data_IF_501326269698
#
_entry.id   IF_501326269698
#
_cell.length_a   1.000
_cell.length_b   1.000
_cell.length_c   1.000
_cell.angle_alpha   90.00
_cell.angle_beta   90.00
_cell.angle_gamma   90.00
#
_symmetry.space_group_name_H-M   'P 1'
#
loop_
_entity.id
_entity.type
_entity.pdbx_description
1 polymer ?
#
# COMPACT_ATOMS: atom_id res chain seq x y z
N UNK A 1 14.09 12.32 20.77
CA UNK A 1 13.82 13.32 19.45
C UNK A 1 12.65 12.32 19.32
N UNK A 2 11.40 12.05 19.82
CA UNK A 2 10.21 11.59 19.26
C UNK A 2 9.80 11.31 17.78
N UNK A 3 10.31 10.42 17.37
CA UNK A 3 9.80 10.37 15.81
C UNK A 3 8.42 9.92 16.24
N UNK A 4 7.40 10.92 15.37
CA UNK A 4 6.26 10.36 15.19
C UNK A 4 5.94 9.30 14.29
N UNK A 5 5.99 8.04 14.75
CA UNK A 5 6.04 6.88 13.33
C UNK A 5 4.91 6.77 13.71
N UNK A 6 3.79 7.07 12.91
CA UNK A 6 2.92 6.71 12.35
C UNK A 6 2.40 4.94 12.00
N UNK A 7 1.86 3.80 12.50
CA UNK A 7 2.17 3.04 12.56
C UNK A 7 1.29 2.20 11.48
N UNK A 8 0.25 3.37 11.00
CA UNK A 8 -0.73 3.22 9.38
C UNK A 8 -0.66 4.55 8.84
N UNK A 9 -0.39 4.34 7.55
CA UNK A 9 0.20 5.85 6.81
C UNK A 9 -0.91 5.62 5.70
N UNK A 10 -1.81 6.98 5.50
CA UNK A 10 -2.16 7.10 4.35
C UNK A 10 -1.76 8.14 3.64
N UNK A 11 -0.97 7.57 2.07
CA UNK A 11 -0.76 8.45 1.34
C UNK A 11 -2.49 9.33 0.81
N UNK A 12 -2.19 10.52 0.47
CA UNK A 12 -3.49 11.20 0.18
C UNK A 12 -3.05 12.13 -1.46
N UNK A 13 -3.38 12.46 -2.35
CA UNK A 13 -3.01 13.06 -3.39
C UNK A 13 -3.70 14.52 -2.92
N UNK A 14 -3.48 15.59 -4.26
CA UNK A 14 -3.89 16.60 -3.51
C UNK A 14 -5.07 17.00 -3.42
N UNK A 15 -6.23 16.57 -4.22
CA UNK A 15 -7.51 16.46 -4.26
C UNK A 15 -8.08 15.76 -3.13
N UNK A 16 -7.42 14.90 -2.16
CA UNK A 16 -7.45 14.33 -0.76
C UNK A 16 -8.09 12.99 -1.41
N UNK A 17 -7.80 12.37 -2.16
CA UNK A 17 -7.90 11.23 -2.71
C UNK A 17 -6.59 9.79 -2.20
N UNK A 18 -7.30 9.12 -2.23
CA UNK A 18 -6.43 7.73 -1.20
C UNK A 18 -5.40 7.41 -2.30
N UNK A 19 -4.28 7.64 -2.62
CA UNK A 19 -3.41 7.27 -3.14
C UNK A 19 -2.82 5.25 -2.67
N UNK A 20 -2.60 5.46 -1.51
CA UNK A 20 -1.62 4.55 -1.02
C UNK A 20 -2.18 4.41 0.34
N UNK A 21 -2.04 3.00 0.83
CA UNK A 21 -1.71 2.74 2.37
C UNK A 21 -0.97 2.08 2.91
N UNK A 22 -0.13 2.18 4.09
CA UNK A 22 1.04 1.79 4.11
C UNK A 22 0.64 1.57 5.58
N UNK A 23 1.54 0.19 6.18
CA UNK A 23 0.95 -0.58 7.12
C UNK A 23 2.12 -0.80 7.69
N UNK A 24 2.86 -0.24 8.88
CA UNK A 24 4.38 -0.19 9.39
C UNK A 24 4.80 -1.91 9.53
N UNK A 25 5.58 -2.25 10.01
CA UNK A 25 5.89 -3.53 10.23
C UNK A 25 5.36 -3.72 12.24
N UNK A 26 5.82 -3.00 12.72
CA UNK A 26 5.97 -2.47 14.25
C UNK A 26 4.10 -2.34 14.51
N UNK A 27 3.12 -2.34 13.43
CA UNK A 27 1.50 -2.18 13.75
C UNK A 27 1.00 -3.53 14.54
N UNK A 28 0.28 -3.31 15.42
CA UNK A 28 -0.08 -4.11 16.43
C UNK A 28 -1.14 -3.62 17.11
N UNK A 29 -2.42 -4.64 16.96
CA UNK A 29 -3.83 -3.92 17.44
C UNK A 29 -4.17 -5.63 18.19
N UNK A 30 -5.52 -5.43 19.04
CA UNK A 30 -5.91 -6.36 19.70
C UNK A 30 -6.99 -7.11 18.67
N UNK A 31 -7.19 -8.47 18.19
CA UNK A 31 -8.59 -8.94 17.90
C UNK A 31 -8.07 -8.53 16.12
N UNK A 32 -8.88 -8.40 15.33
CA UNK A 32 -9.30 -8.31 13.95
C UNK A 32 -9.61 -5.99 13.96
N UNK A 33 -9.21 -6.04 12.63
CA UNK A 33 -8.84 -4.11 12.49
C UNK A 33 -9.01 -3.96 10.92
N UNK A 34 -10.18 -3.46 10.47
CA UNK A 34 -10.20 -3.35 9.05
C UNK A 34 -9.67 -2.31 8.48
N UNK A 35 -8.09 -2.02 7.79
CA UNK A 35 -7.63 -0.47 7.88
C UNK A 35 -8.46 0.22 6.21
N UNK A 36 -8.84 -0.57 5.56
CA UNK A 36 -9.34 0.06 3.96
C UNK A 36 -10.95 0.23 4.36
N UNK A 37 -11.74 1.02 3.88
CA UNK A 37 -12.60 2.00 3.82
C UNK A 37 -13.62 0.32 3.34
N UNK A 38 -14.78 0.43 3.43
CA UNK A 38 -15.81 -0.83 2.84
C UNK A 38 -15.38 -1.09 1.52
N UNK A 39 -15.80 0.67 0.95
CA UNK A 39 -15.96 0.22 -0.65
C UNK A 39 -14.43 -0.11 -1.65
N UNK A 40 -13.65 -0.39 -1.08
CA UNK A 40 -12.46 -0.43 -1.60
C UNK A 40 -12.53 -1.83 -1.83
N UNK A 41 -12.58 -2.10 -3.38
CA UNK A 41 -12.15 -3.49 -4.30
C UNK A 41 -11.44 -4.71 -3.29
N UNK A 42 -10.17 -4.21 -2.82
CA UNK A 42 -9.49 -5.11 -1.83
C UNK A 42 -9.42 -4.81 -0.48
N UNK A 43 -9.74 -5.55 0.24
CA UNK A 43 -9.73 -5.30 1.71
C UNK A 43 -8.36 -5.74 2.63
N UNK A 44 -7.78 -4.74 3.24
CA UNK A 44 -6.82 -5.06 4.43
C UNK A 44 -7.09 -5.15 5.76
N UNK A 45 -7.20 -6.33 6.32
CA UNK A 45 -7.36 -6.20 8.01
C UNK A 45 -6.21 -7.02 8.01
N UNK A 46 -6.05 -6.70 9.86
CA UNK A 46 -4.91 -7.19 10.59
C UNK A 46 -5.69 -7.82 11.32
N UNK A 47 -4.91 -8.92 11.97
CA UNK A 47 -5.40 -9.69 12.54
C UNK A 47 -4.84 -10.13 13.67
N UNK A 48 -4.69 -10.04 14.89
CA UNK A 48 -4.23 -10.65 16.46
C UNK A 48 -5.00 -11.25 16.96
N UNK A 49 -4.77 -12.80 17.36
CA UNK A 49 -5.55 -13.98 17.87
C UNK A 49 -4.83 -14.70 18.95
N UNK A 50 -4.98 -14.58 20.17
CA UNK A 50 -4.36 -15.90 20.94
C UNK A 50 -4.05 -16.63 20.45
N UNK A 51 -3.02 -17.43 20.77
CA UNK A 51 -2.93 -18.86 21.12
C UNK A 51 -4.55 -19.85 21.70
N UNK A 52 -5.15 -20.81 21.23
CA UNK A 52 -6.01 -21.83 20.93
C UNK A 52 -7.67 -20.82 21.09
N UNK A 53 -7.41 -19.84 20.51
CA UNK A 53 -8.52 -19.06 19.51
C UNK A 53 -8.96 -20.14 18.30
N UNK A 54 -10.00 -20.20 18.02
CA UNK A 54 -10.90 -21.27 17.23
C UNK A 54 -11.43 -20.12 15.94
N UNK A 55 -10.57 -19.75 14.91
CA UNK A 55 -11.89 -19.16 13.77
C UNK A 55 -12.66 -20.11 13.17
N UNK A 56 -13.76 -20.02 13.26
CA UNK A 56 -14.61 -21.04 12.42
C UNK A 56 -14.52 -21.21 10.94
N UNK A 57 -14.64 -22.40 10.80
CA UNK A 57 -14.30 -22.83 9.17
C UNK A 57 -15.42 -22.07 8.60
N UNK A 58 -15.19 -21.00 7.07
CA UNK A 58 -16.34 -20.82 6.76
C UNK A 58 -16.33 -21.06 4.88
N UNK A 59 -17.34 -20.25 4.22
CA UNK A 59 -17.23 -20.40 2.74
C UNK A 59 -17.48 -19.29 2.72
N UNK A 60 -16.99 -18.66 1.73
CA UNK A 60 -17.66 -17.15 0.75
C UNK A 60 -18.21 -17.60 -0.04
N UNK A 61 -19.43 -17.08 -0.10
CA UNK A 61 -20.51 -17.01 -1.58
C UNK A 61 -20.16 -16.07 -2.28
N UNK A 62 -20.19 -16.89 -3.65
CA UNK A 62 -20.01 -15.94 -4.74
C UNK A 62 -20.88 -14.73 -4.80
N UNK A 63 -20.17 -13.52 -5.03
CA UNK A 63 -20.89 -12.14 -5.11
C UNK A 63 -20.30 -11.52 -6.30
N UNK A 64 -21.04 -11.04 -7.47
CA UNK A 64 -20.48 -9.96 -8.18
C UNK A 64 -20.07 -8.67 -7.58
N UNK A 65 -18.71 -8.85 -8.23
CA UNK A 65 -17.78 -7.58 -7.93
C UNK A 65 -17.79 -6.48 -9.04
N UNK A 66 -17.46 -5.39 -9.59
CA UNK A 66 -17.47 -4.84 -10.30
C UNK A 66 -16.01 -4.07 -10.26
N UNK A 67 -14.94 -4.27 -10.33
CA UNK A 67 -12.99 -4.06 -9.84
C UNK A 67 -13.16 -3.00 -11.35
N UNK A 68 -12.53 -1.50 -11.21
CA UNK A 68 -12.21 -0.74 -12.04
C UNK A 68 -10.56 -0.59 -11.66
N UNK A 69 -9.98 -0.63 -12.64
CA UNK A 69 -8.58 -0.28 -12.41
C UNK A 69 -7.56 -1.56 -11.63
N UNK A 70 -6.60 -1.05 -11.17
CA UNK A 70 -5.44 -2.21 -10.62
C UNK A 70 -5.17 -1.87 -9.43
N UNK A 71 -5.19 -2.37 -8.31
CA UNK A 71 -4.76 -2.20 -7.12
C UNK A 71 -3.76 -3.28 -6.74
N UNK A 72 -2.80 -2.78 -6.33
CA UNK A 72 -1.16 -3.79 -6.02
C UNK A 72 -1.27 -3.67 -4.26
N UNK A 73 -0.94 -4.28 -3.51
CA UNK A 73 -0.62 -4.96 -2.65
C UNK A 73 1.15 -5.37 -2.65
N UNK A 74 1.86 -4.82 -1.77
CA UNK A 74 3.11 -5.32 -1.88
C UNK A 74 3.88 -5.63 -0.09
N UNK A 75 4.21 -6.47 -0.11
CA UNK A 75 4.68 -6.93 1.39
C UNK A 75 6.45 -7.23 0.87
N UNK A 76 6.94 -6.29 1.93
CA UNK A 76 8.46 -6.17 1.97
C UNK A 76 9.16 -7.70 2.82
N UNK A 77 9.86 -8.54 2.06
CA UNK A 77 10.06 -9.38 2.50
C UNK A 77 11.78 -9.29 3.33
N UNK A 78 13.03 -8.48 2.46
CA UNK A 78 13.59 -8.03 3.08
C UNK A 78 14.21 -6.78 1.82
N UNK A 79 14.99 -6.58 2.90
CA UNK A 79 15.52 -5.01 2.03
C UNK A 79 15.17 -3.84 2.40
N UNK A 80 15.03 -2.80 1.17
CA UNK A 80 15.05 -1.57 1.68
C UNK A 80 14.10 -1.08 -0.30
N UNK A 81 13.37 -0.35 0.18
CA UNK A 81 12.88 0.23 -1.65
C UNK A 81 12.25 1.60 -1.18
N UNK A 82 12.32 2.66 -1.64
CA UNK A 82 11.81 4.12 -1.82
C UNK A 82 10.41 4.00 -2.46
N UNK A 83 9.81 4.77 -2.35
CA UNK A 83 8.38 4.81 -3.34
C UNK A 83 8.21 6.23 -3.87
N UNK A 84 7.78 6.74 -4.81
CA UNK A 84 7.45 8.01 -5.35
C UNK A 84 6.26 7.55 -5.53
N UNK A 85 5.49 8.36 -5.26
CA UNK A 85 4.04 8.89 -5.65
C UNK A 85 3.14 9.74 -5.74
N UNK A 86 2.36 9.60 -7.63
CA UNK A 86 2.59 10.23 -8.52
C UNK A 86 0.33 10.68 -8.15
N UNK A 87 -0.06 11.81 -8.69
CA UNK A 87 -1.83 11.67 -9.46
C UNK A 87 -1.27 11.13 -10.52
N UNK A 88 -2.63 11.17 -10.98
CA UNK A 88 -2.91 10.39 -12.53
C UNK A 88 -2.34 11.18 -13.56
N UNK A 89 -1.98 12.43 -13.35
CA UNK A 89 -1.47 13.13 -14.91
C UNK A 89 -0.22 13.41 -14.25
N UNK A 90 0.30 12.18 -13.39
CA UNK A 90 1.89 12.18 -13.29
C UNK A 90 2.71 13.48 -12.21
N UNK A 91 1.69 14.08 -11.84
CA UNK A 91 2.39 15.27 -11.00
C UNK A 91 2.83 14.38 -9.40
N UNK A 92 3.67 14.56 -9.47
CA UNK A 92 4.69 14.14 -8.16
C UNK A 92 4.26 14.75 -6.48
N UNK A 93 3.78 14.01 -6.06
CA UNK A 93 2.95 13.45 -4.74
C UNK A 93 3.83 13.87 -3.12
N UNK A 94 4.39 12.54 -3.32
CA UNK A 94 5.39 12.79 -1.90
C UNK A 94 6.47 10.87 -2.46
N UNK A 95 7.05 10.59 -1.29
CA UNK A 95 7.87 9.82 -1.60
C UNK A 95 8.04 9.07 0.07
N UNK A 96 8.02 7.93 -0.14
CA UNK A 96 8.27 6.81 1.25
C UNK A 96 9.58 5.74 1.08
N UNK A 97 10.19 5.39 2.37
CA UNK A 97 10.70 4.03 2.47
C UNK A 97 10.18 3.24 3.09
N UNK A 98 9.48 2.30 2.51
CA UNK A 98 9.22 0.40 2.99
C UNK A 98 10.71 -0.03 2.93
N UNK A 99 10.82 -1.22 4.26
CA UNK A 99 11.49 -1.77 5.27
C UNK A 99 11.25 -3.24 5.24
N UNK A 100 11.69 -4.03 5.31
CA UNK A 100 10.83 -5.56 5.21
C UNK A 100 10.06 -5.77 7.07
N UNK A 101 8.85 -6.42 6.48
CA UNK A 101 7.64 -6.58 7.39
C UNK A 101 6.81 -5.49 7.10
N UNK A 102 6.86 -4.49 6.41
CA UNK A 102 6.35 -3.28 5.90
C UNK A 102 5.10 -3.83 4.66
N UNK A 103 3.85 -3.67 4.85
CA UNK A 103 3.02 -3.80 3.69
C UNK A 103 2.31 -2.37 3.23
N UNK A 104 2.01 -2.42 1.65
CA UNK A 104 1.62 -1.27 1.04
C UNK A 104 0.48 -1.98 0.20
N UNK A 105 -0.75 -1.13 0.24
CA UNK A 105 -1.93 -1.15 -0.81
C UNK A 105 -1.61 -0.34 -1.84
N UNK A 106 -1.23 0.22 -2.63
CA UNK A 106 -1.67 0.82 -4.05
C UNK A 106 -2.89 1.05 -4.53
N UNK A 107 -3.59 2.39 -4.02
CA UNK A 107 -5.27 1.94 -4.37
C UNK A 107 -5.27 2.65 -5.71
N UNK A 108 -4.58 4.08 -6.26
CA UNK A 108 -4.91 4.64 -7.39
C UNK A 108 -3.66 5.39 -7.47
N UNK A 109 -3.76 6.09 -8.22
CA UNK A 109 -2.34 7.38 -9.06
C UNK A 109 -0.94 6.57 -9.37
N UNK A 110 -0.29 7.24 -9.71
CA UNK A 110 1.39 6.75 -10.62
C UNK A 110 2.09 6.22 -9.18
N UNK A 111 2.75 5.49 -9.45
CA UNK A 111 3.99 4.93 -8.81
C UNK A 111 5.61 4.42 -9.11
N UNK A 112 6.81 4.95 -8.71
CA UNK A 112 7.83 4.60 -9.33
C UNK A 112 8.63 3.95 -7.63
N UNK A 113 9.45 3.19 -8.00
CA UNK A 113 10.39 2.86 -7.32
C UNK A 113 11.90 3.01 -7.53
N UNK A 114 12.45 2.44 -6.53
CA UNK A 114 14.01 2.98 -6.41
C UNK A 114 14.83 2.12 -5.13
N UNK A 115 15.08 0.77 -5.81
CA UNK A 115 15.69 -0.21 -4.95
C UNK A 115 16.83 0.76 -3.56
N UNK A 116 16.96 0.71 -2.49
CA UNK A 116 18.13 1.03 -1.94
C UNK A 116 19.01 0.24 -1.30
N UNK A 117 18.01 -1.44 -1.16
CA UNK A 117 19.39 -2.32 -0.36
C UNK A 117 19.00 -3.57 -1.57
N UNK A 118 19.13 -4.75 -1.49
CA UNK A 118 18.94 -5.70 -2.12
C UNK A 118 17.67 -6.16 -1.78
N UNK A 119 16.34 -5.98 -2.21
CA UNK A 119 15.04 -6.21 -2.14
C UNK A 119 14.56 -7.74 -2.26
N UNK A 120 13.61 -8.02 -1.57
CA UNK A 120 12.62 -9.30 -2.17
C UNK A 120 11.09 -8.85 -1.49
N UNK A 121 10.38 -8.52 -2.68
CA UNK A 121 9.00 -8.15 -2.38
C UNK A 121 7.67 -9.28 -2.80
N UNK A 122 7.10 -9.90 -2.39
CA UNK A 122 5.42 -10.26 -2.96
C UNK A 122 4.64 -9.18 -3.96
N UNK A 123 4.40 -9.32 -4.03
CA UNK A 123 3.21 -8.59 -5.30
C UNK A 123 1.68 -9.39 -5.34
N UNK A 124 0.87 -9.01 -4.86
CA UNK A 124 -0.52 -9.57 -5.00
C UNK A 124 -1.86 -8.08 -5.95
N UNK A 125 -2.28 -8.79 -6.93
CA UNK A 125 -3.08 -7.55 -7.60
C UNK A 125 -4.04 -8.57 -8.23
N UNK A 126 -4.79 -7.43 -8.68
CA UNK A 126 -6.00 -8.41 -9.66
C UNK A 126 -5.27 -8.91 -11.20
N UNK A 127 -6.35 -10.31 -10.81
CA UNK A 127 -6.22 -10.71 -12.36
C UNK A 127 -7.11 -10.45 -13.08
N UNK A 128 -7.28 -11.24 -14.61
CA UNK A 128 -6.03 -12.17 -14.97
C UNK A 128 -5.21 -11.07 -15.65
N UNK A 129 -4.05 -11.45 -16.27
CA UNK A 129 -3.01 -11.18 -16.44
C UNK A 129 -3.41 -10.31 -17.65
N UNK A 130 -3.03 -9.28 -17.61
CA UNK A 130 -3.59 -8.36 -18.92
C UNK A 130 -2.51 -7.60 -20.04
N UNK A 131 -1.10 -8.55 -19.91
CA UNK A 131 -0.12 -8.36 -20.65
C UNK A 131 0.49 -6.86 -20.52
N UNK A 132 0.38 -6.32 -19.25
CA UNK A 132 1.02 -5.23 -19.50
C UNK A 132 -0.02 -3.35 -20.16
N UNK A 133 -1.34 -4.23 -20.65
CA UNK A 133 -2.10 -2.92 -21.09
C UNK A 133 -3.04 -2.19 -19.44
N UNK A 134 -2.79 -2.69 -18.75
CA UNK A 134 -3.39 -2.04 -17.44
C UNK A 134 -2.45 -0.60 -17.08
N UNK A 135 -1.11 -0.53 -17.50
CA UNK A 135 -0.63 0.23 -17.00
C UNK A 135 0.19 1.02 -18.34
N UNK A 136 0.60 2.20 -18.19
CA UNK A 136 0.86 3.70 -18.76
C UNK A 136 2.90 3.56 -18.12
N UNK A 137 4.01 3.33 -18.60
CA UNK A 137 4.84 4.46 -18.49
C UNK A 137 5.34 5.45 -18.74
N UNK A 138 5.71 5.78 -17.46
CA UNK A 138 6.40 7.46 -17.99
C UNK A 138 7.41 7.96 -17.40
N UNK A 139 8.43 9.16 -17.92
CA UNK A 139 9.39 9.61 -17.48
C UNK A 139 9.25 10.48 -15.83
N UNK A 140 9.40 10.66 -14.84
CA UNK A 140 8.76 11.59 -13.72
C UNK A 140 9.81 13.15 -14.09
N UNK A 141 8.77 13.80 -14.07
CA UNK A 141 9.38 15.71 -13.88
C UNK A 141 10.39 15.57 -12.99
N UNK A 142 11.60 16.51 -13.36
CA UNK A 142 12.93 16.22 -12.08
C UNK A 142 11.78 17.35 -10.61
N UNK A 143 12.09 16.38 -9.42
CA UNK A 143 11.46 16.95 -8.25
C UNK A 143 12.35 17.12 -7.17
N UNK A 144 12.26 17.59 -6.17
CA UNK A 144 12.38 17.40 -4.91
C UNK A 144 12.05 16.63 -4.16
N UNK A 145 12.69 15.29 -3.38
CA UNK A 145 12.08 14.43 -2.79
C UNK A 145 11.59 14.74 -1.35
N UNK A 146 10.37 14.44 -1.16
CA UNK A 146 9.55 14.94 -0.10
C UNK A 146 8.96 13.56 0.63
N UNK A 147 9.24 13.23 1.94
CA UNK A 147 8.87 12.35 2.15
C UNK A 147 7.91 12.23 3.49
N UNK A 148 6.66 11.57 3.36
CA UNK A 148 5.39 11.35 3.85
C UNK A 148 5.47 11.33 5.30
N UNK A 149 6.26 10.68 6.05
CA UNK A 149 6.57 10.45 7.34
C UNK A 149 7.20 11.27 7.98
N UNK A 150 7.76 12.68 7.35
CA UNK A 150 8.33 14.07 8.00
C UNK A 150 7.53 14.69 8.18
N UNK A 151 6.13 15.40 7.14
CA UNK A 151 5.30 16.03 7.35
C UNK A 151 4.32 15.83 8.07
N UNK A 152 4.03 16.02 9.17
CA UNK A 152 2.96 16.14 10.14
C UNK A 152 3.63 17.10 11.79
N UNK A 153 4.13 18.03 11.31
CA UNK A 153 4.18 19.15 12.31
C UNK A 153 3.17 20.15 12.84
#
# INVERSE_FOLDING_TARGET
MTQNTRSVLWINGVNGNQLCLIVRSWFSVSGIDFLTPDTFSQQVAYMNRPKGEIIQAHIHEPILRTVVGTQEVLYIRKGRIRVDFYESDRTYVSSTILEAGDLMLLNTGGHGFEVLEDIEMIEIKQGPYAEGRDKTRFIPETHEIRYSDETSG
#
